data_IF_840306187364
#
_entry.id   IF_840306187364
#
_cell.length_a   1.000
_cell.length_b   1.000
_cell.length_c   1.000
_cell.angle_alpha   90.00
_cell.angle_beta   90.00
_cell.angle_gamma   90.00
#
_symmetry.space_group_name_H-M   'P 1'
#
loop_
_entity.id
_entity.type
_entity.pdbx_description
1 polymer ?
#
# COMPACT_ATOMS: atom_id res chain seq x y z
N UNK A 1 -1.74 3.17 0.07
CA UNK A 1 -3.33 4.04 -0.31
C UNK A 1 -4.04 4.98 0.33
N UNK A 2 -3.86 4.97 1.76
CA UNK A 2 -4.13 6.41 2.49
C UNK A 2 -4.06 7.73 2.38
N UNK A 3 -2.62 7.87 1.43
CA UNK A 3 -1.95 9.20 0.51
C UNK A 3 -3.12 9.44 -0.59
N UNK A 4 -3.76 8.17 -1.21
CA UNK A 4 -4.76 8.98 -2.12
C UNK A 4 -6.05 9.00 -1.72
N UNK A 5 -6.53 8.57 -0.46
CA UNK A 5 -7.98 8.71 -0.37
C UNK A 5 -8.14 9.79 0.59
N UNK A 6 -6.89 10.37 1.37
CA UNK A 6 -7.59 11.36 1.89
C UNK A 6 -7.63 12.81 1.90
N UNK A 7 -8.79 13.26 2.33
CA UNK A 7 -9.37 14.50 1.87
C UNK A 7 -10.25 14.31 1.00
N UNK A 8 -10.51 13.37 0.46
CA UNK A 8 -11.52 13.15 -0.81
C UNK A 8 -12.97 12.91 0.07
N UNK A 9 -14.08 12.93 -0.80
CA UNK A 9 -15.00 12.94 0.08
C UNK A 9 -15.54 12.30 -1.25
N UNK A 10 -16.62 11.04 -1.12
CA UNK A 10 -17.25 10.29 -2.33
C UNK A 10 -19.03 10.06 -1.71
N UNK A 11 -19.37 10.23 -2.82
CA UNK A 11 -20.89 10.01 -2.58
C UNK A 11 -21.57 8.77 -2.15
N UNK A 12 -21.14 7.62 -2.97
CA UNK A 12 -21.60 5.91 -2.99
C UNK A 12 -20.17 5.20 -3.06
N UNK A 13 -20.59 4.52 -2.77
CA UNK A 13 -19.95 3.02 -3.27
C UNK A 13 -19.17 3.15 -5.14
N UNK A 14 -19.79 3.31 -5.62
CA UNK A 14 -18.95 3.46 -7.03
C UNK A 14 -18.36 4.29 -7.43
N UNK A 15 -18.38 5.35 -6.54
CA UNK A 15 -17.63 6.22 -6.45
C UNK A 15 -15.89 6.01 -6.26
N UNK A 16 -16.05 5.54 -5.00
CA UNK A 16 -15.20 4.75 -4.51
C UNK A 16 -14.65 3.69 -5.27
N UNK A 17 -14.71 2.92 -5.61
CA UNK A 17 -14.79 1.32 -6.84
C UNK A 17 -14.34 2.64 -7.72
N UNK A 18 -14.64 3.34 -8.51
CA UNK A 18 -13.93 3.99 -9.44
C UNK A 18 -12.61 4.58 -9.63
N UNK A 19 -12.50 5.55 -8.28
CA UNK A 19 -11.45 5.47 -7.55
C UNK A 19 -10.17 4.26 -7.49
N UNK A 20 -10.51 3.46 -6.88
CA UNK A 20 -9.67 2.26 -6.39
C UNK A 20 -9.21 1.58 -8.17
N UNK A 21 -10.04 1.60 -9.01
CA UNK A 21 -9.85 0.77 -10.16
C UNK A 21 -9.11 2.03 -10.79
N UNK A 22 -9.05 3.34 -10.97
CA UNK A 22 -8.19 4.47 -11.83
C UNK A 22 -6.77 4.31 -11.11
N UNK A 23 -6.54 4.54 -9.30
CA UNK A 23 -5.89 4.68 -8.84
C UNK A 23 -4.65 3.30 -9.14
N UNK A 24 -5.24 1.78 -8.76
CA UNK A 24 -4.68 0.57 -9.61
C UNK A 24 -4.10 0.70 -10.55
N UNK A 25 -4.70 0.82 -12.09
CA UNK A 25 -4.97 1.38 -13.23
C UNK A 25 -3.38 1.98 -13.85
N UNK A 26 -3.37 3.19 -12.76
CA UNK A 26 -1.97 3.96 -12.58
C UNK A 26 -0.61 3.24 -12.06
N UNK A 27 -0.87 2.12 -11.51
CA UNK A 27 0.83 1.85 -11.00
C UNK A 27 0.91 0.98 -11.93
N UNK A 28 2.42 1.38 -11.94
CA UNK A 28 3.44 1.10 -12.82
C UNK A 28 3.82 -0.82 -12.86
N UNK A 29 4.10 -1.74 -13.17
CA UNK A 29 4.69 -2.82 -12.70
C UNK A 29 5.83 -2.39 -11.35
N UNK A 30 6.62 -1.62 -11.30
CA UNK A 30 7.62 -1.26 -10.41
C UNK A 30 6.85 -1.35 -9.12
N UNK A 31 5.86 -0.42 -8.85
CA UNK A 31 5.47 -0.10 -7.96
C UNK A 31 4.81 -1.17 -7.16
N UNK A 32 4.36 -2.27 -7.53
CA UNK A 32 4.30 -3.87 -7.10
C UNK A 32 5.58 -4.47 -6.69
N UNK A 33 6.17 -4.67 -7.76
CA UNK A 33 7.62 -5.51 -7.38
C UNK A 33 8.64 -4.35 -6.43
N UNK A 34 8.79 -3.12 -6.24
CA UNK A 34 9.66 -2.27 -5.37
C UNK A 34 8.61 -3.04 -3.77
N UNK A 35 7.34 -3.25 -3.57
CA UNK A 35 6.28 -3.32 -1.91
C UNK A 35 6.94 -4.97 -1.77
N UNK A 36 7.01 -5.79 -3.03
CA UNK A 36 7.38 -7.20 -3.11
C UNK A 36 8.96 -7.59 -2.63
N UNK A 37 9.97 -6.75 -3.51
CA UNK A 37 11.23 -6.79 -3.30
C UNK A 37 11.36 -6.00 -1.41
N UNK A 38 11.02 -5.41 -1.13
CA UNK A 38 10.77 -5.02 0.31
C UNK A 38 11.03 -6.33 1.12
N UNK A 39 10.10 -6.98 1.19
CA UNK A 39 10.28 -8.43 2.38
C UNK A 39 11.13 -8.99 2.88
N UNK A 40 12.15 -9.42 2.18
CA UNK A 40 13.24 -9.82 2.90
C UNK A 40 13.80 -8.75 3.78
N UNK A 41 13.93 -7.98 3.72
CA UNK A 41 14.92 -6.32 4.35
C UNK A 41 13.55 -6.46 5.81
N UNK A 42 12.04 -6.71 5.56
CA UNK A 42 10.86 -6.56 6.30
C UNK A 42 11.41 -7.70 6.98
N UNK A 43 11.47 -9.20 6.85
CA UNK A 43 11.76 -10.36 7.79
C UNK A 43 12.88 -10.34 8.33
N UNK A 44 14.03 -9.69 8.04
CA UNK A 44 15.34 -9.41 8.19
C UNK A 44 14.80 -8.63 10.14
N UNK A 45 14.17 -7.69 9.75
CA UNK A 45 14.06 -6.81 11.37
C UNK A 45 12.67 -7.13 12.06
N UNK A 46 12.44 -8.02 11.94
CA UNK A 46 11.12 -8.98 12.65
C UNK A 46 11.96 -10.05 13.30
N UNK A 47 12.88 -10.47 12.84
CA UNK A 47 13.88 -11.60 13.43
C UNK A 47 14.83 -10.74 14.14
N UNK A 48 15.31 -9.70 13.95
CA UNK A 48 16.45 -8.62 14.82
C UNK A 48 15.69 -8.05 15.47
N UNK A 49 14.49 -7.64 15.74
CA UNK A 49 13.42 -7.25 16.81
C UNK A 49 12.90 -8.55 17.86
N UNK A 50 13.41 -9.67 17.76
CA UNK A 50 12.51 -11.03 18.78
C UNK A 50 11.21 -10.83 18.37
N UNK A 51 10.56 -11.16 16.98
CA UNK A 51 9.31 -10.56 16.47
C UNK A 51 8.34 -9.59 17.05
N UNK A 52 9.31 -8.59 17.55
CA UNK A 52 8.15 -7.23 17.51
C UNK A 52 7.91 -6.71 16.49
N UNK A 53 7.11 -5.68 16.05
CA UNK A 53 6.06 -5.05 15.60
C UNK A 53 7.50 -4.23 14.94
N UNK A 54 7.45 -3.73 13.66
CA UNK A 54 8.42 -2.45 12.82
C UNK A 54 7.18 -1.86 13.07
N UNK A 55 7.64 -0.91 13.29
CA UNK A 55 7.13 1.00 13.17
C UNK A 55 7.96 1.26 12.47
N UNK A 56 7.07 1.57 11.34
CA UNK A 56 7.68 2.58 10.56
C UNK A 56 7.38 4.20 10.67
#
# INVERSE_FOLDING_TARGET
MQNSLNGKIFNDADDVKSHLIQFFAGKNQKFYEHGIMTLPERWQNVIDKNGQYLIE
#
